data_IF_098305656429
#
_entry.id   IF_098305656429
#
_cell.length_a   1.000
_cell.length_b   1.000
_cell.length_c   1.000
_cell.angle_alpha   90.00
_cell.angle_beta   90.00
_cell.angle_gamma   90.00
#
_symmetry.space_group_name_H-M   'P 1'
#
loop_
_entity.id
_entity.type
_entity.pdbx_description
1 polymer ?
#
# COMPACT_ATOMS: atom_id res chain seq x y z
N UNK A 1 37.13 -14.88 18.95
CA UNK A 1 36.20 -14.88 19.37
C UNK A 1 34.84 -15.80 18.31
N UNK A 2 34.00 -16.09 19.46
CA UNK A 2 32.87 -17.03 18.78
C UNK A 2 31.40 -15.79 18.32
N UNK A 3 30.87 -16.67 17.60
CA UNK A 3 29.83 -16.53 16.90
C UNK A 3 29.15 -15.69 18.28
N UNK A 4 28.85 -16.41 19.27
CA UNK A 4 27.82 -16.16 20.23
C UNK A 4 28.45 -14.78 21.40
N UNK A 5 30.04 -14.42 21.06
CA UNK A 5 30.24 -13.53 21.80
C UNK A 5 30.20 -12.25 21.07
N UNK A 6 30.00 -11.84 19.83
CA UNK A 6 29.45 -11.28 18.45
C UNK A 6 28.45 -10.71 19.09
N UNK A 7 27.30 -11.92 18.91
CA UNK A 7 26.37 -11.54 19.43
C UNK A 7 25.83 -10.86 21.10
N UNK A 8 26.70 -11.39 21.96
CA UNK A 8 26.35 -10.85 22.98
C UNK A 8 26.70 -9.68 23.17
N UNK A 9 28.11 -9.67 22.17
CA UNK A 9 28.34 -7.55 22.53
C UNK A 9 27.16 -7.06 21.53
N UNK A 10 26.81 -7.75 20.02
CA UNK A 10 25.91 -6.85 19.68
C UNK A 10 24.55 -6.47 20.34
N UNK A 11 24.11 -8.08 21.30
CA UNK A 11 22.74 -7.13 22.17
C UNK A 11 23.18 -5.92 23.14
N UNK A 12 23.99 -5.98 23.77
CA UNK A 12 24.55 -5.40 25.20
C UNK A 12 24.55 -3.87 23.98
N UNK A 13 25.06 -3.86 22.47
CA UNK A 13 25.23 -2.33 21.97
C UNK A 13 23.47 -1.86 21.92
N UNK A 14 23.04 -2.82 21.61
CA UNK A 14 21.72 -2.52 20.62
C UNK A 14 20.66 -2.32 22.11
N UNK A 15 20.89 -2.22 23.14
CA UNK A 15 20.33 -2.25 24.86
C UNK A 15 21.17 -1.19 25.12
N UNK A 16 21.89 -0.25 24.41
CA UNK A 16 22.49 0.92 25.13
C UNK A 16 21.93 2.14 24.21
N UNK A 17 21.53 1.30 22.79
CA UNK A 17 20.98 1.99 21.74
C UNK A 17 22.05 2.44 20.84
N UNK A 18 23.24 2.05 20.51
CA UNK A 18 24.01 1.86 19.91
C UNK A 18 23.93 1.15 18.41
N UNK A 19 23.08 1.52 17.36
CA UNK A 19 22.54 0.85 16.39
C UNK A 19 23.62 0.48 15.52
N UNK A 20 24.27 1.46 15.03
CA UNK A 20 25.30 1.15 14.23
C UNK A 20 26.66 0.01 14.86
N UNK A 21 26.77 -0.14 15.97
CA UNK A 21 27.48 -0.77 17.07
C UNK A 21 27.10 -2.15 17.04
N UNK A 22 25.67 -2.58 17.62
CA UNK A 22 24.66 -3.29 17.19
C UNK A 22 24.97 -3.98 16.11
N UNK A 23 24.69 -3.50 14.88
CA UNK A 23 24.27 -3.65 13.71
C UNK A 23 25.85 -4.22 13.11
N UNK A 24 27.29 -3.59 13.30
CA UNK A 24 28.13 -4.73 13.06
C UNK A 24 29.13 -5.83 13.93
N UNK A 25 28.72 -5.73 15.11
CA UNK A 25 28.86 -6.54 16.10
C UNK A 25 27.79 -7.61 15.60
N UNK A 26 26.54 -7.55 15.55
CA UNK A 26 25.70 -8.59 15.07
C UNK A 26 26.07 -9.14 13.84
N UNK A 27 26.42 -8.33 12.65
CA UNK A 27 27.55 -8.86 11.26
C UNK A 27 28.18 -9.65 11.13
N UNK A 28 29.04 -9.54 12.76
CA UNK A 28 30.25 -10.01 12.58
C UNK A 28 30.01 -12.20 13.29
N UNK A 29 29.00 -11.78 14.08
CA UNK A 29 28.25 -13.40 14.40
C UNK A 29 27.98 -14.16 13.51
N UNK A 30 26.96 -13.06 12.54
CA UNK A 30 26.59 -14.15 11.61
C UNK A 30 27.57 -14.25 10.45
N UNK A 31 28.26 -13.72 10.74
CA UNK A 31 29.84 -14.19 9.46
C UNK A 31 30.22 -15.74 10.04
N UNK A 32 30.61 -15.43 11.41
CA UNK A 32 31.31 -16.97 11.94
C UNK A 32 29.86 -17.98 12.00
N UNK A 33 28.78 -17.63 12.27
CA UNK A 33 27.72 -18.47 12.39
C UNK A 33 26.53 -18.09 11.44
N UNK A 34 26.21 -18.35 9.98
CA UNK A 34 25.70 -18.05 9.24
C UNK A 34 23.88 -18.45 9.27
N UNK A 35 24.25 -19.35 10.50
CA UNK A 35 22.70 -19.83 10.62
C UNK A 35 21.91 -19.52 12.11
N UNK A 36 22.80 -18.36 12.53
CA UNK A 36 22.56 -17.66 13.67
C UNK A 36 21.15 -16.61 13.23
N UNK A 37 19.89 -17.41 13.52
CA UNK A 37 18.47 -16.71 13.42
C UNK A 37 18.56 -15.36 14.18
N UNK A 38 18.56 -15.27 15.55
CA UNK A 38 18.59 -13.74 16.37
C UNK A 38 19.79 -12.86 16.15
N UNK A 39 20.92 -13.29 15.79
CA UNK A 39 21.93 -12.40 15.46
C UNK A 39 21.34 -11.90 14.31
N UNK A 40 20.65 -12.69 12.97
CA UNK A 40 20.37 -11.87 12.01
C UNK A 40 19.36 -11.04 11.85
N UNK A 41 18.23 -11.77 13.47
CA UNK A 41 17.68 -10.60 13.62
C UNK A 41 17.81 -9.04 14.39
N UNK A 42 18.96 -9.25 15.35
CA UNK A 42 19.43 -8.00 15.44
C UNK A 42 20.39 -6.95 14.14
N UNK A 43 20.33 -7.66 13.65
CA UNK A 43 21.00 -6.85 11.89
C UNK A 43 19.75 -6.32 11.24
N UNK A 44 18.60 -7.26 11.24
CA UNK A 44 17.07 -6.40 10.92
C UNK A 44 16.66 -5.31 11.45
N UNK A 45 16.98 -5.47 12.56
CA UNK A 45 16.65 -4.28 13.86
C UNK A 45 17.32 -3.25 13.82
N UNK A 46 18.52 -3.42 14.19
CA UNK A 46 19.79 -2.29 14.46
C UNK A 46 19.95 -1.47 12.80
N UNK A 47 19.62 -2.37 11.79
CA UNK A 47 19.93 -1.47 10.72
C UNK A 47 19.03 -0.29 10.18
N UNK A 48 17.44 -0.78 11.02
CA UNK A 48 16.80 0.59 11.00
C UNK A 48 17.26 1.61 11.54
N UNK A 49 16.76 2.93 11.71
CA UNK A 49 16.57 3.80 12.14
C UNK A 49 15.84 4.47 13.56
N UNK A 50 15.83 4.52 14.67
CA UNK A 50 15.04 5.04 16.16
C UNK A 50 13.47 5.08 15.80
N UNK A 51 12.54 4.68 15.72
CA UNK A 51 11.46 4.99 15.86
C UNK A 51 11.16 6.25 15.62
N UNK A 52 10.27 6.70 14.71
CA UNK A 52 10.20 7.93 14.16
C UNK A 52 10.90 8.72 13.18
N UNK A 53 11.92 8.19 12.89
CA UNK A 53 12.77 8.61 11.98
C UNK A 53 12.61 7.88 10.26
N UNK A 54 12.70 8.31 9.44
CA UNK A 54 12.44 7.67 7.92
C UNK A 54 13.95 6.63 7.54
N UNK A 55 14.08 5.52 7.56
CA UNK A 55 15.02 5.24 7.17
C UNK A 55 15.57 4.98 5.42
N UNK A 56 17.19 5.28 5.30
CA UNK A 56 17.35 5.46 4.16
C UNK A 56 17.37 4.40 3.53
N UNK A 57 17.06 4.48 1.47
CA UNK A 57 17.29 3.46 0.98
C UNK A 57 18.46 1.95 1.53
N UNK A 58 19.61 2.25 2.17
CA UNK A 58 20.43 1.51 2.21
C UNK A 58 20.54 0.54 3.48
N UNK A 59 19.57 1.06 4.56
CA UNK A 59 19.28 1.01 5.83
C UNK A 59 17.92 -0.05 5.36
N UNK A 60 17.55 -0.16 4.53
CA UNK A 60 16.09 -0.94 4.23
C UNK A 60 16.74 -1.88 3.89
N UNK A 61 17.47 -1.77 2.47
CA UNK A 61 17.65 -2.57 1.87
C UNK A 61 18.99 -3.70 2.73
N UNK A 62 19.40 -3.33 3.50
CA UNK A 62 20.41 -4.18 4.80
C UNK A 62 19.37 -4.77 5.82
N UNK A 63 18.22 -4.25 6.01
CA UNK A 63 16.88 -4.60 6.68
C UNK A 63 16.45 -5.98 6.45
N UNK A 64 16.06 -5.34 5.17
CA UNK A 64 15.22 -6.10 4.06
C UNK A 64 16.30 -8.05 3.66
N UNK A 65 17.30 -7.84 3.73
CA UNK A 65 18.28 -8.37 3.50
C UNK A 65 18.40 -9.69 4.56
N UNK A 66 18.70 -9.08 5.90
CA UNK A 66 18.96 -9.87 7.13
C UNK A 66 17.00 -10.70 7.01
N UNK A 67 16.19 -9.92 6.70
CA UNK A 67 14.70 -10.76 7.07
C UNK A 67 14.68 -11.67 6.04
N UNK A 68 14.96 -11.07 4.68
CA UNK A 68 15.16 -12.21 4.01
C UNK A 68 16.24 -13.47 4.23
N UNK A 69 17.13 -13.57 5.19
CA UNK A 69 17.80 -14.50 5.33
C UNK A 69 17.16 -15.15 6.78
N UNK A 70 16.24 -14.44 7.80
CA UNK A 70 15.88 -15.00 8.80
C UNK A 70 14.88 -16.23 8.48
N UNK A 71 13.73 -16.03 6.95
CA UNK A 71 12.83 -16.87 6.83
C UNK A 71 13.17 -17.56 5.99
N UNK A 72 14.64 -17.78 5.35
CA UNK A 72 15.18 -18.91 4.56
C UNK A 72 15.75 -20.18 5.81
N UNK A 73 16.00 -19.71 6.64
CA UNK A 73 16.61 -20.12 8.12
C UNK A 73 15.34 -20.97 8.88
N UNK A 74 14.39 -19.99 9.13
CA UNK A 74 13.28 -19.96 10.20
C UNK A 74 12.13 -19.47 9.56
N UNK A 75 11.28 -20.30 9.13
CA UNK A 75 10.10 -19.16 8.19
C UNK A 75 9.17 -18.97 9.00
N UNK A 76 9.44 -20.21 10.63
CA UNK A 76 7.80 -20.19 11.49
C UNK A 76 7.71 -18.44 12.49
N UNK A 77 8.98 -17.51 12.06
CA UNK A 77 9.28 -15.92 12.51
C UNK A 77 8.45 -15.61 12.21
N UNK A 78 6.83 -15.58 12.43
CA UNK A 78 6.11 -14.71 11.80
C UNK A 78 6.02 -13.08 11.60
N UNK A 79 6.83 -12.36 12.35
CA UNK A 79 6.91 -11.07 12.97
C UNK A 79 8.29 -10.58 11.84
N UNK A 80 9.10 -11.48 11.17
CA UNK A 80 9.97 -10.99 10.35
C UNK A 80 9.37 -11.02 9.08
N UNK A 81 7.94 -11.75 8.29
CA UNK A 81 7.39 -11.35 6.91
C UNK A 81 6.62 -10.51 7.19
N UNK A 82 6.01 -9.79 8.39
CA UNK A 82 5.32 -8.52 8.65
C UNK A 82 6.44 -7.63 8.20
N UNK A 83 7.74 -7.80 9.51
CA UNK A 83 8.83 -6.29 8.69
C UNK A 83 8.89 -6.35 7.52
N UNK A 84 9.45 -7.80 6.67
CA UNK A 84 9.66 -7.88 5.08
C UNK A 84 8.77 -7.07 4.34
N UNK A 85 7.57 -7.89 4.12
CA UNK A 85 6.11 -6.92 3.72
C UNK A 85 6.10 -5.19 3.93
N UNK A 86 6.48 -4.84 4.72
CA UNK A 86 6.42 -3.67 5.05
C UNK A 86 7.34 -2.77 4.66
N UNK A 87 8.52 -3.28 4.71
CA UNK A 87 10.00 -2.68 3.82
C UNK A 87 9.79 -3.15 2.28
N UNK A 88 9.04 -3.71 1.61
CA UNK A 88 8.71 -3.69 0.67
C UNK A 88 7.74 -3.01 0.07
N UNK A 89 6.59 -2.83 0.70
CA UNK A 89 5.72 -2.21 0.03
C UNK A 89 5.71 -0.72 0.51
N UNK A 90 5.74 -0.30 2.00
CA UNK A 90 5.80 0.68 2.44
C UNK A 90 7.49 1.87 2.01
N UNK A 91 8.43 1.51 2.59
CA UNK A 91 9.40 1.81 2.78
C UNK A 91 10.01 1.61 1.02
N UNK A 92 9.93 0.76 0.02
CA UNK A 92 10.91 0.93 -0.90
C UNK A 92 9.75 0.54 -2.10
N UNK A 93 8.54 0.26 -2.36
CA UNK A 93 7.71 0.52 -2.96
C UNK A 93 6.96 -0.58 -3.77
N UNK A 94 8.25 -1.62 -4.01
CA UNK A 94 8.11 -3.15 -4.63
C UNK A 94 7.04 -3.66 -4.57
N UNK A 95 6.36 -3.26 -5.12
CA UNK A 95 4.76 -4.13 -5.04
C UNK A 95 4.75 -4.98 -5.34
N UNK A 96 5.29 -6.07 -6.63
CA UNK A 96 5.57 -6.73 -7.33
C UNK A 96 5.98 -7.94 -6.53
N UNK A 97 7.25 -7.55 -5.96
CA UNK A 97 7.88 -8.41 -4.82
C UNK A 97 7.23 -8.50 -3.74
N UNK A 98 6.08 -7.82 -2.94
CA UNK A 98 5.28 -7.78 -2.01
C UNK A 98 4.50 -8.54 -2.04
N UNK A 99 3.76 -8.20 -3.40
CA UNK A 99 2.89 -9.65 -3.85
C UNK A 99 3.12 -11.04 -3.47
N UNK A 100 4.27 -11.20 -3.88
CA UNK A 100 5.06 -12.25 -4.04
C UNK A 100 5.56 -12.55 -2.75
N UNK A 101 5.94 -11.72 -1.90
CA UNK A 101 6.67 -12.20 -0.63
C UNK A 101 5.05 -12.57 0.29
N UNK A 102 4.08 -12.10 0.25
CA UNK A 102 2.74 -12.56 1.20
C UNK A 102 1.99 -13.84 0.48
N UNK A 103 2.36 -13.92 -0.50
CA UNK A 103 2.49 -15.37 -1.32
C UNK A 103 3.02 -16.17 -1.04
N UNK A 104 4.37 -16.14 -0.57
CA UNK A 104 5.71 -17.44 0.27
C UNK A 104 4.95 -17.38 1.52
N UNK A 105 4.40 -16.30 2.08
CA UNK A 105 3.91 -16.46 3.46
C UNK A 105 2.49 -17.36 3.59
N UNK A 106 2.07 -17.56 2.55
CA UNK A 106 0.76 -18.56 2.48
C UNK A 106 0.74 -19.96 2.01
N UNK A 107 2.13 -20.12 1.61
CA UNK A 107 2.88 -21.63 1.78
C UNK A 107 3.04 -22.21 2.93
N UNK A 108 3.71 -21.29 3.89
CA UNK A 108 4.28 -21.64 5.50
C UNK A 108 2.77 -21.52 6.47
N UNK A 109 1.60 -20.24 6.12
CA UNK A 109 0.40 -19.82 7.24
C UNK A 109 -0.66 -19.74 5.87
N UNK A 110 -0.95 -20.93 5.33
CA UNK A 110 -2.02 -20.85 4.64
C UNK A 110 -3.68 -20.15 4.92
N UNK A 111 -3.91 -20.52 6.08
CA UNK A 111 -5.65 -20.27 6.83
C UNK A 111 -4.74 -18.80 7.90
N UNK A 112 -3.82 -18.20 7.59
CA UNK A 112 -3.76 -16.71 7.84
C UNK A 112 -4.14 -16.10 7.12
N UNK A 113 -5.13 -15.13 7.55
CA UNK A 113 -6.22 -14.30 6.56
C UNK A 113 -4.84 -12.97 6.52
N UNK A 114 -3.91 -12.32 6.72
CA UNK A 114 -3.66 -10.97 6.70
C UNK A 114 -2.77 -11.08 5.12
N UNK A 115 -2.10 -12.29 4.70
CA UNK A 115 -1.04 -11.70 3.55
C UNK A 115 -2.81 -11.93 2.52
N UNK A 116 -3.66 -12.02 2.21
CA UNK A 116 -4.99 -12.32 1.18
C UNK A 116 -5.19 -10.29 1.26
N UNK A 117 -5.29 -10.19 2.63
CA UNK A 117 -5.64 -8.84 2.71
C UNK A 117 -4.46 -7.59 2.20
N UNK A 118 -3.55 -8.26 2.38
CA UNK A 118 -2.70 -7.04 2.14
C UNK A 118 -1.81 -7.28 0.69
N UNK A 119 -2.41 -8.48 0.35
CA UNK A 119 -2.30 -8.82 -1.13
C UNK A 119 -3.62 -8.08 -2.04
N UNK A 120 -4.84 -7.87 -1.52
CA UNK A 120 -5.77 -7.28 -2.12
C UNK A 120 -5.69 -5.51 -1.77
N UNK A 121 -5.14 -5.23 -0.83
CA UNK A 121 -4.24 -3.97 -0.93
C UNK A 121 -3.41 -3.61 -1.75
N UNK A 122 -2.46 -4.11 -2.09
CA UNK A 122 -1.74 -3.62 -3.16
C UNK A 122 -2.32 -3.57 -4.07
N UNK A 123 -2.73 -4.68 -4.86
CA UNK A 123 -3.70 -4.40 -6.16
C UNK A 123 -4.49 -4.04 -6.13
N UNK A 124 -5.24 -2.97 -5.50
CA UNK A 124 -6.20 -2.14 -5.16
C UNK A 124 -5.14 -1.10 -5.70
N UNK A 125 -4.27 -0.35 -4.98
CA UNK A 125 -3.35 0.49 -5.24
C UNK A 125 -2.54 0.54 -6.38
N UNK A 126 -2.64 -0.58 -7.12
CA UNK A 126 -2.39 -1.08 -8.95
C UNK A 126 -3.05 -0.60 -9.62
N UNK A 127 -4.85 -0.47 -8.89
CA UNK A 127 -5.41 -0.25 -9.90
C UNK A 127 -5.75 -1.59 -10.12
N UNK A 128 -5.81 -3.02 -9.87
CA UNK A 128 -6.10 -4.19 -10.44
C UNK A 128 -7.00 -4.64 -9.27
N UNK A 129 -8.29 -4.25 -9.22
CA UNK A 129 -9.55 -4.48 -8.76
C UNK A 129 -10.33 -5.50 -8.66
N UNK A 130 -10.23 -6.25 -9.57
CA UNK A 130 -10.69 -7.61 -10.33
C UNK A 130 -10.27 -9.06 -9.56
N UNK A 131 -8.82 -8.68 -9.64
CA UNK A 131 -7.79 -9.66 -8.95
C UNK A 131 -7.57 -9.45 -7.28
N UNK A 132 -8.03 -8.10 -6.86
CA UNK A 132 -8.21 -7.79 -5.40
C UNK A 132 -9.29 -7.89 -4.95
N UNK A 133 -10.53 -8.27 -5.48
CA UNK A 133 -11.57 -9.08 -5.43
C UNK A 133 -11.44 -10.79 -4.70
N UNK A 134 -10.58 -10.83 -5.80
CA UNK A 134 -10.87 -12.27 -5.66
C UNK A 134 -9.78 -12.55 -4.42
N UNK A 135 -8.87 -12.01 -4.14
CA UNK A 135 -8.38 -12.53 -3.28
C UNK A 135 -9.01 -12.04 -1.76
N UNK A 136 -9.96 -11.22 -1.58
CA UNK A 136 -11.05 -11.18 -0.67
C UNK A 136 -11.83 -12.13 -0.23
N UNK A 137 -12.29 -12.41 -1.80
CA UNK A 137 -13.58 -13.64 -1.69
C UNK A 137 -12.88 -15.01 -1.48
N UNK A 138 -11.31 -15.55 -1.36
CA UNK A 138 -10.48 -16.35 -1.12
C UNK A 138 -10.80 -16.48 0.46
N UNK A 139 -11.24 -15.47 0.87
CA UNK A 139 -11.01 -15.47 2.45
C UNK A 139 -12.14 -16.30 3.02
N UNK A 140 -13.47 -15.88 2.38
CA UNK A 140 -14.97 -16.55 2.71
C UNK A 140 -14.40 -17.68 1.98
N UNK A 141 -14.18 -18.13 0.66
CA UNK A 141 -14.56 -19.37 0.02
C UNK A 141 -13.43 -20.43 1.17
N UNK A 142 -12.60 -20.53 1.24
CA UNK A 142 -11.48 -21.02 2.55
C UNK A 142 -11.69 -21.13 3.98
N UNK A 143 -12.96 -20.84 3.94
CA UNK A 143 -13.63 -20.32 5.57
C UNK A 143 -12.37 -20.00 6.71
N UNK A 144 -11.57 -18.81 6.60
CA UNK A 144 -10.95 -18.18 7.48
C UNK A 144 -10.97 -18.43 8.19
N UNK A 145 -10.82 -18.14 9.53
CA UNK A 145 -11.38 -17.76 11.01
C UNK A 145 -10.23 -16.08 10.71
N UNK A 146 -11.65 -15.05 10.35
CA UNK A 146 -11.38 -13.61 11.07
C UNK A 146 -11.93 -12.74 11.90
N UNK A 147 -10.86 -12.49 12.73
CA UNK A 147 -11.06 -11.76 13.94
C UNK A 147 -11.68 -10.60 13.97
N UNK A 148 -12.93 -10.55 14.63
CA UNK A 148 -13.65 -8.91 14.46
C UNK A 148 -12.87 -7.58 14.27
N UNK A 149 -11.84 -7.94 14.73
CA UNK A 149 -10.90 -6.55 14.51
C UNK A 149 -10.99 -6.35 12.88
N UNK A 150 -10.11 -6.89 12.09
CA UNK A 150 -9.63 -7.56 10.84
C UNK A 150 -11.00 -7.28 10.39
N UNK A 151 -12.52 -7.89 10.72
CA UNK A 151 -13.56 -8.26 9.68
C UNK A 151 -14.05 -6.81 9.38
N UNK A 152 -14.04 -5.52 10.29
CA UNK A 152 -14.34 -4.10 10.35
C UNK A 152 -13.49 -3.61 9.37
N UNK A 153 -11.82 -3.91 8.37
CA UNK A 153 -10.94 -3.19 7.57
C UNK A 153 -11.12 -4.38 6.45
N UNK A 154 -11.44 -5.67 6.88
CA UNK A 154 -12.19 -6.29 5.54
C UNK A 154 -12.96 -6.10 4.93
N UNK A 155 -14.22 -5.84 5.22
CA UNK A 155 -15.89 -5.34 4.85
C UNK A 155 -15.63 -4.39 4.28
N UNK A 156 -14.56 -2.66 4.50
CA UNK A 156 -14.30 -1.85 4.36
C UNK A 156 -13.75 -1.55 3.05
N UNK A 157 -12.26 -2.63 2.69
CA UNK A 157 -11.44 -2.58 1.68
C UNK A 157 -12.56 -3.38 1.04
N UNK A 158 -13.29 -4.39 1.10
CA UNK A 158 -14.17 -5.34 0.26
C UNK A 158 -14.91 -4.98 -0.21
N UNK A 159 -16.04 -3.90 -0.01
CA UNK A 159 -16.68 -2.53 -0.31
C UNK A 159 -16.26 -1.64 -1.20
N UNK A 160 -14.85 -1.11 -0.61
CA UNK A 160 -13.77 -0.41 -2.38
C UNK A 160 -14.27 -1.26 -3.20
N UNK A 161 -13.28 -2.51 -3.01
CA UNK A 161 -13.11 -3.17 -4.27
C UNK A 161 -14.46 -3.59 -5.04
N UNK A 162 -15.23 -4.30 -4.80
CA UNK A 162 -16.36 -4.68 -5.44
C UNK A 162 -17.33 -3.14 -5.83
N UNK A 163 -17.39 -2.00 -5.38
CA UNK A 163 -17.23 -0.97 -6.14
C UNK A 163 -16.98 -0.34 -7.26
N UNK A 164 -15.34 -0.86 -7.43
CA UNK A 164 -14.82 -0.24 -8.37
C UNK A 164 -14.35 -1.51 -9.55
N UNK A 165 -14.72 -2.90 -9.23
CA UNK A 165 -14.34 -3.82 -10.01
C UNK A 165 -15.72 -4.06 -10.75
N UNK A 166 -16.62 -3.21 -10.26
CA UNK A 166 -17.86 -2.88 -11.28
C UNK A 166 -18.36 -2.09 -12.12
N UNK A 167 -17.01 -1.44 -12.19
CA UNK A 167 -16.68 -0.59 -13.08
C UNK A 167 -16.05 -0.89 -14.25
N UNK A 168 -16.74 0.28 -15.67
CA UNK A 168 -15.90 -0.41 -16.70
C UNK A 168 -13.94 -0.42 -16.78
N UNK A 169 -13.53 -1.38 -16.73
CA UNK A 169 -12.16 -1.48 -16.91
C UNK A 169 -11.44 -0.73 -17.80
N UNK A 170 -11.86 0.20 -18.63
CA UNK A 170 -11.40 0.94 -19.46
C UNK A 170 -11.31 2.26 -18.98
N UNK A 171 -12.18 2.72 -17.62
CA UNK A 171 -11.80 3.58 -17.04
C UNK A 171 -11.05 3.74 -15.86
N UNK A 172 -10.10 2.49 -16.14
CA UNK A 172 -9.18 2.16 -14.98
C UNK A 172 -7.58 2.45 -15.36
N UNK A 173 -7.21 4.10 -14.62
CA UNK A 173 -5.62 4.12 -14.60
C UNK A 173 -4.72 2.95 -14.94
N UNK A 174 -3.81 2.92 -16.04
CA UNK A 174 -3.16 1.68 -16.90
C UNK A 174 -1.64 2.72 -16.88
N UNK A 175 -1.04 2.65 -15.99
CA UNK A 175 0.23 3.21 -15.90
C UNK A 175 1.37 2.78 -17.50
N UNK A 176 1.08 1.59 -17.94
CA UNK A 176 2.12 1.35 -18.58
C UNK A 176 1.20 1.22 -19.83
N UNK A 177 0.62 1.75 -20.32
CA UNK A 177 -0.84 2.31 -21.70
C UNK A 177 -0.16 3.72 -22.13
N UNK A 178 0.46 3.88 -22.74
CA UNK A 178 0.71 5.46 -23.21
C UNK A 178 -0.06 5.98 -23.57
N UNK A 179 -1.22 5.58 -24.16
CA UNK A 179 -2.04 6.10 -25.07
C UNK A 179 -3.61 6.65 -23.59
N UNK A 180 -3.07 5.77 -22.40
CA UNK A 180 -4.53 5.68 -21.85
C UNK A 180 -4.92 7.16 -21.26
N UNK A 181 -6.35 7.72 -21.35
CA UNK A 181 -7.14 9.07 -21.15
C UNK A 181 -6.85 9.47 -19.55
N UNK A 182 -6.03 8.83 -18.58
CA UNK A 182 -5.71 9.01 -17.42
C UNK A 182 -4.49 9.91 -17.61
N UNK A 183 -3.88 9.80 -18.57
CA UNK A 183 -2.61 10.56 -18.80
C UNK A 183 -2.62 12.00 -18.57
N UNK A 184 -4.06 12.33 -19.95
CA UNK A 184 -4.41 13.66 -20.22
C UNK A 184 -5.26 14.17 -19.03
N UNK A 185 -5.72 13.73 -18.46
CA UNK A 185 -6.18 14.26 -17.00
C UNK A 185 -5.26 14.49 -15.68
N UNK A 186 -4.17 13.72 -15.92
CA UNK A 186 -3.10 14.31 -14.84
C UNK A 186 -2.16 15.76 -15.25
N UNK A 187 -2.14 15.58 -16.77
CA UNK A 187 -1.74 16.75 -17.57
C UNK A 187 -2.59 17.98 -17.35
N UNK A 188 -3.50 17.77 -17.31
CA UNK A 188 -4.82 19.06 -17.25
C UNK A 188 -4.58 19.70 -15.92
N UNK A 189 -4.28 19.01 -14.88
CA UNK A 189 -4.53 19.29 -13.32
C UNK A 189 -2.61 19.38 -12.83
N UNK A 190 -1.90 18.92 -13.36
CA UNK A 190 -0.48 18.85 -12.60
C UNK A 190 0.25 20.36 -11.84
N UNK A 191 -0.10 21.05 -12.57
CA UNK A 191 0.33 22.89 -11.73
C UNK A 191 -0.60 22.99 -10.42
N UNK A 192 -1.49 22.12 -9.98
CA UNK A 192 -1.67 22.68 -8.77
C UNK A 192 -1.56 21.17 -7.24
N UNK A 193 -1.32 21.62 -6.08
CA UNK A 193 -1.68 20.50 -5.43
C UNK A 193 -3.26 19.88 -5.21
N UNK A 194 -3.01 18.71 -4.96
CA UNK A 194 -4.18 17.82 -4.52
C UNK A 194 -5.08 18.70 -3.11
N UNK A 195 -6.34 18.62 -3.54
CA UNK A 195 -7.10 19.14 -2.95
C UNK A 195 -7.42 18.87 -1.52
N UNK A 196 -7.40 19.27 -0.02
CA UNK A 196 -7.54 18.37 0.89
C UNK A 196 -9.18 18.33 1.30
N UNK A 197 -9.65 17.57 1.93
CA UNK A 197 -10.94 17.08 2.37
C UNK A 197 -11.44 18.07 2.96
N UNK A 198 -10.69 19.09 4.74
CA UNK A 198 -11.01 19.66 5.01
C UNK A 198 -11.44 21.22 4.24
N UNK A 199 -10.41 21.69 3.34
CA UNK A 199 -10.53 22.42 2.09
C UNK A 199 -12.73 22.45 1.18
N UNK A 200 -12.31 21.77 0.83
CA UNK A 200 -13.24 21.08 0.42
C UNK A 200 -14.68 20.77 1.28
N UNK A 201 -14.67 20.55 2.48
CA UNK A 201 -16.11 21.05 3.41
C UNK A 201 -16.25 22.38 4.00
N UNK A 202 -14.90 23.15 3.85
CA UNK A 202 -14.73 24.20 4.61
C UNK A 202 -15.87 25.20 3.39
N UNK A 203 -15.16 24.80 1.68
CA UNK A 203 -15.98 25.62 0.86
C UNK A 203 -17.46 25.13 0.12
N UNK A 204 -18.00 23.96 0.68
CA UNK A 204 -18.82 23.48 0.31
C UNK A 204 -19.99 23.67 1.64
N UNK A 205 -19.73 22.61 2.69
CA UNK A 205 -20.48 22.68 3.63
C UNK A 205 -20.68 24.22 4.78
N UNK A 206 -19.51 24.44 5.06
CA UNK A 206 -19.46 25.88 6.38
C UNK A 206 -20.58 27.05 5.69
N UNK A 207 -20.46 27.04 4.67
CA UNK A 207 -21.31 28.34 3.70
C UNK A 207 -22.90 28.01 4.02
N UNK A 208 -23.51 26.61 4.04
CA UNK A 208 -24.88 26.11 4.11
C UNK A 208 -24.89 26.68 5.63
N UNK A 209 -24.18 25.72 6.63
CA UNK A 209 -24.07 25.95 8.34
C UNK A 209 -24.52 27.20 8.25
N UNK A 210 -23.53 28.38 8.38
CA UNK A 210 -23.84 29.88 8.08
C UNK A 210 -24.97 30.04 7.88
N UNK A 211 -25.55 29.89 6.95
CA UNK A 211 -26.94 29.96 6.19
C UNK A 211 -28.18 29.47 7.21
N UNK A 212 -27.82 28.15 7.45
CA UNK A 212 -28.60 27.75 8.67
C UNK A 212 -28.71 28.07 9.81
N UNK A 213 -27.60 29.00 10.46
CA UNK A 213 -27.47 29.47 11.85
C UNK A 213 -28.15 30.72 11.55
N UNK A 214 -27.99 32.03 10.37
CA UNK A 214 -28.69 32.99 10.08
C UNK A 214 -29.56 32.79 10.47
N UNK A 215 -30.67 32.12 9.10
CA UNK A 215 -32.19 31.68 8.99
C UNK A 215 -32.91 30.81 10.13
N UNK A 216 -32.03 30.25 11.20
CA UNK A 216 -33.09 29.67 12.32
C UNK A 216 -33.82 30.55 12.93
N UNK A 217 -33.10 31.31 13.46
CA UNK A 217 -33.96 32.29 14.09
C UNK A 217 -35.41 32.79 13.70
N UNK A 218 -35.45 32.50 12.22
CA UNK A 218 -36.64 33.09 11.00
C UNK A 218 -37.37 32.08 11.34
N UNK A 219 -37.19 30.81 11.26
CA UNK A 219 -38.34 29.32 11.21
C UNK A 219 -38.38 28.57 12.33
N UNK A 220 -37.33 28.56 13.57
CA UNK A 220 -37.66 28.02 14.55
C UNK A 220 -38.10 29.13 15.47
N UNK A 221 -39.35 28.52 16.23
CA UNK A 221 -39.78 28.82 17.34
C UNK A 221 -38.99 29.02 18.79
N UNK A 222 -38.72 30.75 19.04
CA UNK A 222 -37.84 30.82 20.38
C UNK A 222 -38.49 29.63 21.68
N UNK A 223 -37.57 28.37 21.99
CA UNK A 223 -38.00 27.61 23.23
C UNK A 223 -36.79 26.68 23.06
N UNK A 224 -37.21 25.30 23.93
CA UNK A 224 -36.10 24.71 24.05
C UNK A 224 -36.63 23.63 23.01
N UNK A 225 -37.54 22.98 22.66
CA UNK A 225 -38.07 22.70 21.15
C UNK A 225 -37.66 22.98 20.23
N UNK A 226 -37.16 24.23 20.01
CA UNK A 226 -36.71 25.04 18.50
C UNK A 226 -34.95 24.95 18.62
N UNK A 227 -34.88 24.68 19.98
CA UNK A 227 -33.02 24.70 20.41
C UNK A 227 -32.72 23.24 20.12
N UNK A 228 -33.46 22.90 20.09
CA UNK A 228 -33.22 20.76 19.84
C UNK A 228 -33.34 20.85 18.29
N UNK A 229 -34.23 21.14 18.13
CA UNK A 229 -34.63 21.23 16.19
C UNK A 229 -32.96 21.50 15.49
N UNK A 230 -32.59 22.68 15.83
CA UNK A 230 -31.60 23.48 15.61
C UNK A 230 -30.13 22.91 15.47
N UNK A 231 -30.35 21.91 16.20
CA UNK A 231 -29.02 21.30 16.88
C UNK A 231 -29.00 20.18 16.03
N UNK A 232 -30.41 19.60 15.84
CA UNK A 232 -30.52 17.95 14.82
C UNK A 232 -30.30 18.73 13.63
N UNK A 233 -30.83 19.80 13.41
CA UNK A 233 -30.35 20.45 11.53
C UNK A 233 -29.33 20.54 11.45
N UNK A 234 -28.14 21.27 12.08
CA UNK A 234 -26.67 21.26 12.29
C UNK A 234 -26.11 19.97 12.21
N UNK A 235 -26.34 19.07 13.06
CA UNK A 235 -25.67 17.71 12.69
C UNK A 235 -26.27 16.68 11.48
N UNK A 236 -27.10 16.93 11.02
CA UNK A 236 -27.43 16.38 9.87
C UNK A 236 -27.07 17.16 9.08
N UNK A 237 -26.68 18.38 8.34
CA UNK A 237 -25.70 18.99 7.55
C UNK A 237 -24.52 18.60 7.57
N UNK A 238 -24.07 18.36 9.01
CA UNK A 238 -22.68 18.24 9.08
C UNK A 238 -22.38 16.82 8.77
N UNK A 239 -23.33 16.05 8.61
CA UNK A 239 -22.83 14.40 8.67
C UNK A 239 -23.38 14.56 7.26
N UNK A 240 -24.15 14.94 6.45
CA UNK A 240 -24.58 14.86 4.54
C UNK A 240 -23.30 15.93 4.29
N UNK A 241 -22.70 16.74 5.15
CA UNK A 241 -21.83 17.45 4.07
C UNK A 241 -20.60 16.57 4.28
N UNK A 242 -19.92 16.48 5.55
CA UNK A 242 -18.84 15.02 5.19
C UNK A 242 -19.41 14.25 4.36
N UNK A 243 -20.42 13.59 4.08
CA UNK A 243 -20.39 12.38 3.06
C UNK A 243 -20.51 12.86 1.86
N UNK A 244 -20.65 14.52 1.24
CA UNK A 244 -20.70 14.81 -0.11
C UNK A 244 -19.24 15.51 0.07
N UNK A 245 -18.40 15.81 0.73
CA UNK A 245 -17.23 16.53 0.70
C UNK A 245 -16.08 15.72 0.40
N UNK A 246 -16.55 13.66 0.91
CA UNK A 246 -15.61 12.95 0.38
C UNK A 246 -15.81 12.72 -0.89
N UNK A 247 -17.16 12.37 -1.10
CA UNK A 247 -17.51 12.24 -2.77
C UNK A 247 -16.44 13.01 -3.69
N UNK A 248 -16.96 14.21 -2.97
CA UNK A 248 -15.84 15.42 -4.51
C UNK A 248 -14.32 15.18 -4.42
N UNK A 249 -14.08 15.17 -2.68
CA UNK A 249 -12.78 14.78 -2.80
C UNK A 249 -12.05 14.03 -3.50
N UNK A 250 -12.84 13.13 -3.71
CA UNK A 250 -12.61 11.46 -4.59
C UNK A 250 -12.05 12.12 -5.83
N UNK A 251 -13.17 12.42 -6.54
CA UNK A 251 -13.48 12.89 -7.86
C UNK A 251 -12.84 14.19 -8.59
N UNK A 252 -12.15 15.05 -6.86
CA UNK A 252 -11.42 16.54 -7.67
C UNK A 252 -9.94 15.77 -7.92
N UNK A 253 -9.71 14.78 -7.17
CA UNK A 253 -8.37 14.67 -7.14
C UNK A 253 -8.00 13.51 -7.62
N UNK A 254 -9.09 12.58 -8.61
CA UNK A 254 -8.62 11.00 -9.56
C UNK A 254 -6.95 11.36 -10.28
N UNK A 255 -7.22 12.55 -10.54
CA UNK A 255 -5.72 12.43 -11.63
C UNK A 255 -4.44 12.60 -10.52
N UNK A 256 -5.09 13.02 -9.52
CA UNK A 256 -3.55 12.75 -8.00
C UNK A 256 -3.33 11.13 -8.02
N UNK A 257 -4.52 10.54 -7.43
CA UNK A 257 -4.27 9.35 -7.55
C UNK A 257 -3.86 8.51 -8.65
N UNK A 258 -4.34 8.84 -10.04
CA UNK A 258 -3.70 8.41 -11.21
C UNK A 258 -2.18 8.67 -10.99
N UNK A 259 -1.45 9.87 -10.71
CA UNK A 259 -0.03 10.17 -10.73
C UNK A 259 0.87 9.03 -9.33
N UNK A 260 -0.40 9.23 -8.85
CA UNK A 260 0.32 8.22 -7.84
C UNK A 260 0.36 7.02 -8.47
N UNK A 261 -0.22 6.44 -8.59
CA UNK A 261 -0.52 4.80 -9.27
C UNK A 261 0.52 4.59 -10.53
N UNK A 262 1.27 5.77 -11.39
CA UNK A 262 1.94 5.66 -11.88
C UNK A 262 3.45 5.83 -11.64
N UNK A 263 3.59 6.72 -10.03
CA UNK A 263 4.68 6.37 -9.38
C UNK A 263 5.40 5.58 -8.84
N UNK A 264 3.89 4.66 -8.44
CA UNK A 264 4.05 3.35 -7.87
C UNK A 264 4.26 2.60 -8.76
N UNK A 265 3.80 2.50 -9.83
CA UNK A 265 4.32 1.39 -10.97
C UNK A 265 5.89 1.80 -11.33
N UNK A 266 6.42 2.79 -11.55
CA UNK A 266 7.80 3.10 -11.48
C UNK A 266 8.72 2.51 -10.65
N UNK A 267 8.02 3.05 -9.45
CA UNK A 267 8.87 2.16 -8.06
C UNK A 267 8.82 0.94 -8.56
N UNK A 268 7.47 0.22 -8.73
CA UNK A 268 7.66 -1.43 -8.88
C UNK A 268 8.55 -1.85 -10.00
N UNK A 269 8.47 -1.86 -10.86
CA UNK A 269 8.83 -1.78 -11.98
C UNK A 269 10.30 -1.65 -12.53
N UNK A 270 10.65 -0.74 -11.94
CA UNK A 270 11.78 0.06 -12.10
C UNK A 270 12.41 0.42 -13.51
N UNK A 271 10.75 0.62 -14.37
CA UNK A 271 10.90 1.20 -15.57
C UNK A 271 9.88 2.53 -15.76
N UNK A 272 10.93 3.74 -16.79
CA UNK A 272 10.07 4.88 -16.56
C UNK A 272 8.95 4.99 -17.95
N UNK A 273 8.33 5.60 -17.07
CA UNK A 273 6.19 5.82 -18.17
C UNK A 273 6.23 7.33 -17.69
N UNK A 274 6.58 8.13 -16.59
CA UNK A 274 6.25 9.61 -16.48
C UNK A 274 7.23 10.03 -16.96
N UNK A 275 6.52 11.19 -17.91
CA UNK A 275 7.24 12.49 -18.67
C UNK A 275 7.80 13.03 -17.68
N UNK A 276 8.96 14.01 -18.47
CA UNK A 276 9.80 15.05 -17.96
C UNK A 276 8.45 16.08 -17.15
N UNK A 277 7.50 16.39 -18.10
CA UNK A 277 6.63 17.59 -18.02
C UNK A 277 5.87 17.13 -16.76
N UNK A 278 5.45 15.90 -16.49
CA UNK A 278 4.57 16.10 -15.69
C UNK A 278 5.83 15.65 -14.34
N UNK A 279 7.05 14.96 -14.03
CA UNK A 279 7.69 14.96 -13.15
C UNK A 279 8.39 16.28 -12.41
N UNK A 280 8.07 17.90 -13.00
CA UNK A 280 8.69 18.75 -12.75
C UNK A 280 7.23 19.39 -12.29
N UNK A 281 6.43 18.85 -12.57
CA UNK A 281 4.80 19.73 -11.87
C UNK A 281 4.92 19.16 -10.69
N UNK A 282 3.63 20.35 -10.07
CA UNK A 282 3.85 20.77 -8.22
C UNK A 282 3.28 19.76 -8.03
N UNK A 283 2.43 18.91 -8.65
CA UNK A 283 1.43 17.64 -8.67
C UNK A 283 2.59 16.44 -8.08
N UNK A 284 3.72 16.38 -9.02
CA UNK A 284 4.58 15.22 -8.46
C UNK A 284 5.63 16.10 -7.60
N UNK A 285 5.78 17.11 -7.64
CA UNK A 285 6.40 17.27 -6.05
C UNK A 285 5.77 16.80 -4.95
N UNK A 286 4.92 17.09 -5.15
CA UNK A 286 3.64 17.21 -3.65
C UNK A 286 3.39 15.91 -3.51
N UNK A 287 3.68 15.15 -3.84
CA UNK A 287 3.64 13.10 -3.91
C UNK A 287 4.66 12.79 -3.52
N UNK A 288 5.63 12.98 -4.36
CA UNK A 288 7.15 12.21 -4.07
C UNK A 288 7.72 13.16 -2.24
N UNK A 289 7.48 14.29 -2.22
CA UNK A 289 8.04 14.14 -0.58
C UNK A 289 7.42 14.03 0.28
N UNK A 290 5.79 13.54 0.37
CA UNK A 290 5.28 12.62 0.89
C UNK A 290 5.78 11.19 1.17
N UNK A 291 6.03 10.70 -0.04
CA UNK A 291 6.89 8.97 0.08
C UNK A 291 7.55 9.01 1.28
N UNK A 292 8.05 7.53 1.81
CA UNK A 292 9.54 7.61 2.54
C UNK A 292 10.64 8.00 1.77
N UNK A 293 11.81 7.55 2.81
CA UNK A 293 12.80 8.66 2.56
C UNK A 293 13.82 7.23 1.31
N UNK A 294 13.66 5.95 1.60
CA UNK A 294 13.96 5.08 0.85
C UNK A 294 13.28 5.21 -0.30
N UNK A 295 12.17 5.11 -0.62
CA UNK A 295 11.73 5.32 -1.73
C UNK A 295 11.62 6.20 -2.57
N UNK A 296 11.79 7.48 -2.13
CA UNK A 296 12.27 8.76 -2.57
C UNK A 296 14.01 8.51 -3.33
N UNK A 297 14.97 8.10 -2.52
CA UNK A 297 15.91 7.83 -2.86
C UNK A 297 16.03 6.07 -4.03
N UNK A 298 15.33 5.53 -4.21
CA UNK A 298 14.84 4.44 -4.72
C UNK A 298 14.61 5.46 -6.17
N UNK A 299 13.12 5.93 -6.37
CA UNK A 299 12.73 6.68 -7.20
C UNK A 299 13.82 7.30 -8.05
N UNK A 300 14.56 8.16 -7.52
CA UNK A 300 15.33 8.88 -8.11
C UNK A 300 17.04 8.23 -9.19
N UNK A 301 17.07 7.07 -8.47
CA UNK A 301 17.83 5.91 -9.08
C UNK A 301 17.39 5.68 -10.11
N UNK A 302 16.20 4.81 -10.21
CA UNK A 302 15.34 4.56 -11.74
C UNK A 302 15.19 5.69 -12.54
N UNK A 303 15.11 6.85 -12.04
CA UNK A 303 15.12 7.90 -12.92
C UNK A 303 16.15 8.91 -13.55
N UNK A 304 17.46 8.39 -13.31
CA UNK A 304 18.75 8.10 -13.04
C UNK A 304 19.46 7.23 -14.33
N UNK A 305 18.95 5.72 -14.00
CA UNK A 305 18.67 4.89 -14.98
C UNK A 305 17.70 4.86 -16.24
N UNK A 306 16.99 5.63 -16.50
CA UNK A 306 16.21 5.62 -17.65
C UNK A 306 16.02 4.76 -18.60
N UNK A 307 15.91 4.16 -18.17
CA UNK A 307 15.17 2.57 -18.16
C UNK A 307 13.44 2.64 -19.01
N UNK A 308 13.71 2.11 -20.01
CA UNK A 308 11.97 2.67 -20.93
C UNK A 308 11.03 1.50 -20.74
N UNK A 309 9.90 1.31 -20.30
CA UNK A 309 9.01 0.11 -20.75
C UNK A 309 9.59 -0.39 -21.74
N UNK A 310 9.65 -1.91 -22.23
CA UNK A 310 9.55 -2.48 -23.02
C UNK A 310 8.42 -2.64 -23.87
N UNK A 311 8.60 -2.97 -25.04
CA UNK A 311 7.08 -3.18 -25.51
C UNK A 311 6.47 -4.34 -25.23
N UNK A 312 5.40 -4.90 -25.14
CA UNK A 312 4.55 -5.86 -24.91
C UNK A 312 4.78 -6.58 -23.41
N UNK A 313 5.40 -5.40 -22.52
CA UNK A 313 4.92 -5.60 -21.04
C UNK A 313 3.22 -5.85 -20.38
N UNK A 314 3.86 -7.36 -19.58
CA UNK A 314 2.55 -7.37 -18.51
C UNK A 314 3.19 -7.60 -17.23
N UNK A 315 2.04 -7.21 -16.45
CA UNK A 315 2.13 -7.77 -15.08
C UNK A 315 3.01 -9.10 -14.88
N UNK A 316 3.77 -9.24 -14.06
CA UNK A 316 3.68 -10.31 -13.47
C UNK A 316 3.73 -11.05 -12.21
N UNK A 317 2.51 -10.91 -11.48
CA UNK A 317 1.43 -11.77 -11.13
C UNK A 317 2.07 -12.86 -10.05
N UNK A 318 2.24 -12.97 -9.24
CA UNK A 318 2.60 -14.71 -8.37
C UNK A 318 1.26 -15.26 -8.72
N UNK A 319 1.33 -17.07 -8.89
CA UNK A 319 0.71 -17.43 -8.93
C UNK A 319 -0.46 -17.72 -7.69
N UNK A 320 -1.31 -16.96 -7.38
CA UNK A 320 -1.77 -16.68 -6.00
C UNK A 320 -2.66 -18.25 -5.38
N UNK A 321 -2.59 -19.27 -6.30
CA UNK A 321 -3.47 -21.04 -5.64
C UNK A 321 -1.96 -21.75 -5.46
N UNK A 322 -0.90 -21.07 -5.99
CA UNK A 322 0.39 -22.33 -5.27
C UNK A 322 0.55 -22.73 -4.17
N UNK A 323 -0.06 -22.24 -2.89
CA UNK A 323 0.27 -23.04 -2.16
C UNK A 323 -0.97 -23.84 -1.47
N UNK A 324 -1.94 -24.29 -2.47
CA UNK A 324 -2.90 -25.33 -2.24
C UNK A 324 -2.31 -26.77 -3.08
N UNK A 325 -1.42 -26.46 -4.16
CA UNK A 325 -0.34 -27.49 -4.12
C UNK A 325 0.24 -28.33 -2.95
N UNK A 326 0.86 -27.49 -1.94
CA UNK A 326 1.27 -27.65 -0.91
C UNK A 326 0.56 -28.47 -0.19
N UNK A 327 -1.01 -28.34 0.00
CA UNK A 327 -2.03 -28.98 0.80
C UNK A 327 -2.55 -30.15 -0.07
N UNK A 328 -1.91 -30.79 -1.26
CA UNK A 328 -2.80 -31.53 -1.71
C UNK A 328 -3.98 -31.12 -2.43
N UNK A 329 -4.76 -30.20 -2.25
CA UNK A 329 -6.12 -29.68 -2.45
C UNK A 329 -6.12 -29.30 -4.01
N UNK A 330 -5.02 -29.72 -5.06
CA UNK A 330 -5.41 -29.64 -6.43
C UNK A 330 -6.16 -30.92 -6.78
N UNK A 331 -7.72 -30.86 -6.99
CA UNK A 331 -8.07 -32.01 -7.83
C UNK A 331 -7.23 -31.86 -9.69
N UNK A 332 -7.05 -32.80 -9.21
CA UNK A 332 -6.43 -33.18 -11.09
C UNK A 332 -7.78 -32.69 -11.85
N UNK A 333 -8.11 -31.75 -12.57
CA UNK A 333 -9.15 -31.42 -13.30
C UNK A 333 -9.06 -29.92 -13.68
N UNK A 334 -8.76 -30.24 -15.21
CA UNK A 334 -8.76 -29.47 -16.23
C UNK A 334 -7.57 -27.54 -16.26
N UNK A 335 -7.02 -28.00 -16.77
CA UNK A 335 -5.96 -26.77 -17.54
C UNK A 335 -7.35 -26.01 -17.79
N UNK A 336 -8.17 -25.16 -17.59
CA UNK A 336 -9.14 -23.86 -18.62
C UNK A 336 -8.20 -22.62 -18.32
N UNK A 337 -7.23 -23.23 -20.03
CA UNK A 337 -6.83 -22.31 -20.07
C UNK A 337 -7.24 -20.83 -20.39
N UNK A 338 -6.83 -20.25 -19.91
CA UNK A 338 -7.99 -18.28 -19.97
C UNK A 338 -7.75 -17.62 -21.70
N UNK A 339 -9.25 -18.28 -22.57
CA UNK A 339 -9.20 -17.74 -23.65
C UNK A 339 -9.59 -15.93 -23.50
N UNK A 340 -8.61 -15.49 -23.98
CA UNK A 340 -8.90 -14.01 -24.33
C UNK A 340 -9.78 -14.29 -25.78
N UNK A 341 -10.94 -13.41 -25.28
CA UNK A 341 -12.46 -13.55 -26.02
C UNK A 341 -11.49 -12.31 -27.29
N UNK A 342 -11.45 -12.76 -28.29
CA UNK A 342 -11.55 -11.57 -29.33
C UNK A 342 -12.81 -11.67 -30.08
N UNK A 343 -13.35 -10.54 -29.70
CA UNK A 343 -14.81 -9.85 -30.62
C UNK A 343 -13.97 -9.33 -31.83
N UNK A 344 -14.36 -10.58 -33.14
CA UNK A 344 -14.15 -9.66 -34.26
C UNK A 344 -15.55 -10.75 -34.87
N UNK A 345 -16.53 -9.24 -34.75
CA UNK A 345 -17.22 -9.62 -35.63
C UNK A 345 -18.32 -7.91 -36.45
#
# INVERSE_FOLDING_TARGET
MGAEEHYLDAVEAYDLGNLEEAYEAARLAVKEDPMHVDAWQLCAEAALPPKGEKPTLKQTAQSLSAVKKIIAIDPSRTAMWFLGGRLLSDELGLLDEALAWWQQLRHHMPMEVTPLVEQATLLADMGLYTEARYRLEAITDENMDVSGQQYAKISQLHGMVMSASMQDDREFFKPWEKHHNGWGAIELKMRKPPVSESFLFMTTTVPILLLEVLFSNRFVEQGWGGFCLTTLMIFATVLIGMRFSRRIFRRVNRPAFNLLRAMNFEASSGYVVISEDIRTSVLYVYIMQRKPKAWQERMLKIIEDSTKLPGGWKHNLPDFESHLEDLGLIEDGDEEHFQQWNEEE
#
